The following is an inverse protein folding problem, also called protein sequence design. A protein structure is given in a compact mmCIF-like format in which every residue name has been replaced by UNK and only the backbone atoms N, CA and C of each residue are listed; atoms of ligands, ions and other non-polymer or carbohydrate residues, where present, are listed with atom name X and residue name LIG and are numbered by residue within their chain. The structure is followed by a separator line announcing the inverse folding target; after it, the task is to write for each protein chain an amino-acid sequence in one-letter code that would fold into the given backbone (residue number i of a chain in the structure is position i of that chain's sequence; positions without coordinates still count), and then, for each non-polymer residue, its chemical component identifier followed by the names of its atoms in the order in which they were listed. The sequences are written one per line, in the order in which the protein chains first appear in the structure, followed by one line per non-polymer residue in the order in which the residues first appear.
data_IF_339525086065
#
_entry.id   IF_339525086065
#
_cell.length_a   1.000
_cell.length_b   1.000
_cell.length_c   1.000
_cell.angle_alpha   90.00
_cell.angle_beta   90.00
_cell.angle_gamma   90.00
#
_symmetry.space_group_name_H-M   'P 1'
#
loop_
_entity.id
_entity.type
_entity.pdbx_description
1 polymer ?
#
# COMPACT_ATOMS: atom_id res chain seq x y z
N UNK A 1 0.94 12.81 -0.98
CA UNK A 1 0.62 11.76 0.37
C UNK A 1 -0.49 12.27 0.98
N UNK A 2 -1.83 12.79 0.88
CA UNK A 2 -2.52 13.23 1.22
C UNK A 2 -3.46 12.14 0.94
N UNK A 3 -3.16 12.18 -0.29
CA UNK A 3 -4.61 11.23 -1.42
C UNK A 3 -4.19 10.44 -1.13
N UNK A 4 -2.89 9.47 -0.68
CA UNK A 4 -2.18 8.02 -0.42
C UNK A 4 -2.84 7.86 0.73
N UNK A 5 -3.05 8.52 2.20
CA UNK A 5 -3.55 8.11 3.45
C UNK A 5 -5.15 8.37 2.73
N UNK A 6 -5.37 8.86 2.69
CA UNK A 6 -7.01 8.64 1.72
C UNK A 6 -7.59 7.42 1.21
N UNK A 7 -6.74 6.96 0.75
CA UNK A 7 -6.66 5.94 -0.54
C UNK A 7 -6.73 4.18 1.06
N UNK A 8 -5.55 4.52 1.85
CA UNK A 8 -5.05 3.24 2.71
C UNK A 8 -6.28 3.61 3.79
N UNK A 9 -7.17 4.61 3.82
CA UNK A 9 -8.29 4.95 5.24
C UNK A 9 -9.35 3.89 4.18
N UNK A 10 -9.74 4.21 3.21
CA UNK A 10 -10.89 4.18 2.20
C UNK A 10 -10.78 2.75 1.92
N UNK A 11 -9.41 2.01 1.99
CA UNK A 11 -9.23 0.46 1.41
C UNK A 11 -9.43 -0.74 3.00
N UNK A 12 -9.44 0.17 4.12
CA UNK A 12 -9.03 -0.40 5.50
C UNK A 12 -10.86 -0.48 5.49
N UNK A 13 -11.85 0.51 5.05
CA UNK A 13 -13.08 0.50 5.18
C UNK A 13 -13.73 -0.73 4.19
N UNK A 14 -13.41 -0.48 3.11
CA UNK A 14 -14.40 -1.11 1.44
C UNK A 14 -13.67 -2.78 1.75
N UNK A 15 -12.51 -3.26 2.32
CA UNK A 15 -12.25 -4.43 2.37
C UNK A 15 -12.10 -5.14 3.45
N UNK A 16 -12.06 -6.54 3.74
CA UNK A 16 -11.26 -7.33 4.79
C UNK A 16 -10.37 -7.52 4.33
N UNK A 17 -9.78 -7.34 3.53
CA UNK A 17 -7.79 -7.58 2.94
C UNK A 17 -6.77 -7.12 3.51
N UNK A 18 -6.95 -6.03 4.13
CA UNK A 18 -6.15 -4.92 4.83
C UNK A 18 -5.92 -5.45 6.01
N UNK A 19 -4.70 -4.81 6.66
CA UNK A 19 -4.25 -5.43 8.25
C UNK A 19 -5.00 -4.56 9.06
N UNK A 20 -5.24 -3.53 8.83
CA UNK A 20 -6.16 -2.70 10.40
C UNK A 20 -7.41 -2.82 9.48
N UNK A 21 -8.56 -3.03 11.15
CA UNK A 21 -9.64 -2.49 10.71
C UNK A 21 -10.30 -1.09 10.42
N UNK A 22 -11.40 -1.14 10.00
CA UNK A 22 -12.16 0.29 9.92
C UNK A 22 -12.17 0.90 11.17
N UNK A 23 -10.93 2.64 11.14
CA UNK A 23 -10.76 3.29 12.05
C UNK A 23 -9.70 2.72 13.19
N UNK A 24 -9.04 1.84 12.80
CA UNK A 24 -8.10 1.13 13.79
C UNK A 24 -6.43 2.03 13.05
N UNK A 25 -6.16 2.05 12.10
CA UNK A 25 -5.21 2.84 11.37
C UNK A 25 -4.73 4.41 12.17
N UNK A 26 -5.79 5.20 11.77
CA UNK A 26 -5.43 5.97 12.76
C UNK A 26 -5.18 5.99 14.11
N UNK A 27 -5.31 4.64 14.83
CA UNK A 27 -4.94 4.70 16.54
C UNK A 27 -3.18 4.48 16.60
N UNK A 28 -3.06 3.85 15.26
CA UNK A 28 -1.46 3.40 15.24
C UNK A 28 -0.50 4.23 14.96
N UNK A 29 -1.10 4.76 13.35
CA UNK A 29 -0.24 5.97 12.66
C UNK A 29 -0.80 7.32 12.42
N UNK A 30 0.04 7.89 12.01
CA UNK A 30 -0.61 9.24 11.32
C UNK A 30 0.18 9.65 9.97
N UNK A 31 0.17 10.37 9.07
CA UNK A 31 0.67 11.02 8.01
C UNK A 31 2.06 11.29 8.00
N UNK A 32 2.63 11.40 9.06
CA UNK A 32 3.89 12.10 9.18
C UNK A 32 4.70 10.73 9.54
N UNK A 33 4.02 9.66 10.31
CA UNK A 33 4.74 8.54 10.46
C UNK A 33 4.70 7.82 9.04
N UNK A 34 3.49 7.81 8.74
CA UNK A 34 3.49 7.20 6.87
C UNK A 34 4.85 7.78 6.13
N UNK A 35 5.01 9.37 6.41
CA UNK A 35 5.82 9.81 5.58
C UNK A 35 7.48 9.44 5.70
N UNK A 36 7.20 9.48 7.12
CA UNK A 36 8.81 8.95 7.60
C UNK A 36 9.15 7.34 7.20
N UNK A 37 7.98 6.41 7.29
CA UNK A 37 8.08 4.92 7.10
C UNK A 37 8.98 4.62 5.43
N UNK A 38 7.90 5.86 4.59
CA UNK A 38 7.74 5.69 3.02
C UNK A 38 9.38 6.44 2.91
N UNK A 39 9.99 7.28 3.38
CA UNK A 39 11.31 8.05 3.28
C UNK A 39 12.94 7.11 3.58
N UNK A 40 12.38 6.00 4.72
CA UNK A 40 13.46 5.50 5.30
C UNK A 40 13.31 3.95 4.45
N UNK A 41 12.04 3.41 4.55
CA UNK A 41 12.01 2.14 3.84
C UNK A 41 12.25 1.97 2.29
N UNK A 42 11.13 2.79 1.29
CA UNK A 42 11.14 2.59 0.28
C UNK A 42 12.02 3.41 -0.13
N UNK A 43 12.13 4.94 -0.06
CA UNK A 43 13.06 5.72 -0.72
C UNK A 43 14.19 5.23 -0.60
N UNK A 44 14.96 5.28 0.87
CA UNK A 44 15.96 5.29 1.39
C UNK A 44 16.24 3.52 1.53
N UNK A 45 15.64 2.75 1.70
CA UNK A 45 15.44 1.18 1.53
C UNK A 45 15.33 -0.15 0.68
N UNK A 46 14.79 -0.92 0.89
CA UNK A 46 14.89 -1.95 0.20
C UNK A 46 13.40 -2.52 0.09
N UNK A 47 12.16 -1.85 0.24
CA UNK A 47 11.00 -1.97 0.16
C UNK A 47 10.58 -1.52 -0.99
N UNK A 48 9.52 -1.54 -1.73
CA UNK A 48 8.66 -1.10 -2.85
C UNK A 48 7.48 -0.62 -2.63
N UNK A 49 6.98 0.19 -2.87
CA UNK A 49 5.93 1.00 -3.26
C UNK A 49 5.33 1.25 -4.75
N UNK A 50 4.06 1.39 -4.99
CA UNK A 50 3.86 1.06 -6.43
C UNK A 50 2.52 2.04 -6.12
N UNK A 51 2.36 2.89 -6.60
CA UNK A 51 0.92 3.66 -6.98
C UNK A 51 -0.21 3.18 -7.76
N UNK A 52 -1.56 3.18 -8.53
CA UNK A 52 -2.20 3.24 -9.66
C UNK A 52 -2.71 4.26 -9.32
N UNK A 53 -3.24 4.73 -10.71
CA UNK A 53 -3.94 5.97 -11.18
C UNK A 53 -4.84 5.75 -12.30
N UNK A 54 -5.62 6.18 -11.56
CA UNK A 54 -6.82 6.34 -13.42
C UNK A 54 -7.66 7.89 -12.66
N UNK A 55 -7.42 8.78 -14.21
CA UNK A 55 -7.53 10.12 -14.54
C UNK A 55 -7.47 11.20 -13.02
N UNK A 56 -5.89 10.54 -12.92
CA UNK A 56 -5.09 11.28 -12.04
C UNK A 56 -5.45 11.32 -10.20
N UNK A 57 -6.54 10.74 -10.17
CA UNK A 57 -6.93 10.05 -8.62
C UNK A 57 -6.13 8.56 -8.58
N UNK A 58 -5.73 8.44 -7.10
CA UNK A 58 -4.74 7.21 -6.69
C UNK A 58 -6.11 6.32 -6.44
N UNK A 59 -6.07 4.75 -6.74
CA UNK A 59 -7.12 4.16 -6.72
C UNK A 59 -7.08 2.60 -6.31
N UNK A 60 -5.37 2.84 -6.16
CA UNK A 60 -4.73 1.38 -5.78
C UNK A 60 -2.97 1.33 -5.11
N UNK A 61 -2.52 0.32 -4.37
CA UNK A 61 -1.08 0.46 -4.57
C UNK A 61 -0.51 -0.86 -4.38
N UNK A 62 0.59 -1.15 -4.43
CA UNK A 62 1.06 -2.64 -4.21
C UNK A 62 2.40 -1.81 -3.35
N UNK A 63 2.56 -2.91 -2.01
CA UNK A 63 4.02 -2.56 -1.08
C UNK A 63 4.21 -3.66 -1.22
N UNK A 64 5.71 -4.04 -1.12
CA UNK A 64 6.45 -5.45 -0.73
C UNK A 64 7.58 -4.71 0.09
N UNK A 65 7.41 -5.51 1.41
CA UNK A 65 8.33 -5.38 2.24
C UNK A 65 9.32 -6.30 2.48
N UNK A 66 10.71 -6.00 2.17
CA UNK A 66 11.26 -7.23 1.92
C UNK A 66 12.29 -7.45 3.55
N UNK A 67 12.25 -8.85 3.83
CA UNK A 67 13.06 -9.23 5.01
C UNK A 67 14.55 -8.60 4.90
N UNK A 68 14.58 -7.95 5.94
CA UNK A 68 16.06 -7.08 6.69
C UNK A 68 16.90 -8.38 6.74
N UNK A 69 16.86 -9.27 7.44
CA UNK A 69 17.85 -10.08 7.46
C UNK A 69 18.82 -10.86 6.51
N UNK A 70 19.63 -11.81 6.90
CA UNK A 70 20.16 -12.59 5.74
C UNK A 70 19.46 -14.19 5.19
N UNK A 71 18.53 -14.58 6.40
CA UNK A 71 18.31 -15.50 6.10
C UNK A 71 16.82 -15.00 5.65
N UNK A 72 15.84 -14.21 5.33
CA UNK A 72 14.57 -13.88 4.74
C UNK A 72 14.86 -12.52 3.70
N UNK A 73 16.79 -12.65 3.40
CA UNK A 73 16.56 -11.27 2.28
C UNK A 73 15.89 -11.78 0.64
N UNK A 74 15.19 -13.07 0.95
CA UNK A 74 15.10 -13.59 -0.76
C UNK A 74 14.13 -13.51 -0.41
N UNK A 75 12.94 -12.88 0.71
CA UNK A 75 11.68 -13.33 0.85
C UNK A 75 11.07 -11.59 1.17
N UNK A 76 9.86 -11.29 0.60
CA UNK A 76 9.12 -10.12 0.69
C UNK A 76 7.60 -10.23 0.82
N UNK A 77 6.79 -9.60 1.60
CA UNK A 77 5.56 -9.70 2.07
C UNK A 77 4.72 -8.79 1.26
N UNK A 78 3.97 -8.91 0.45
CA UNK A 78 3.16 -8.26 -0.48
C UNK A 78 2.04 -8.01 -0.27
N UNK A 79 1.56 -6.68 0.40
CA UNK A 79 0.59 -5.97 0.08
C UNK A 79 -0.10 -5.54 -1.17
N UNK A 80 -1.49 -5.64 -1.36
CA UNK A 80 -2.33 -5.30 -2.99
C UNK A 80 -3.35 -4.76 -2.31
N UNK A 81 -3.91 -3.42 -2.56
CA UNK A 81 -5.15 -3.15 -2.65
C UNK A 81 -5.49 -1.86 -3.59
N UNK A 82 -6.82 -2.50 -4.19
CA UNK A 82 -7.23 -1.64 -5.25
C UNK A 82 -8.66 -1.17 -4.59
N UNK A 83 -9.50 -0.27 -4.46
CA UNK A 83 -10.71 0.66 -4.22
C UNK A 83 -12.01 -0.55 -5.07
N UNK A 84 -12.73 -0.61 -4.81
CA UNK A 84 -14.05 -1.46 -5.15
C UNK A 84 -14.31 -1.45 -6.57
N UNK A 85 -14.58 0.28 -6.39
CA UNK A 85 -14.89 0.83 -8.12
C UNK A 85 -13.98 0.05 -9.49
N UNK A 86 -12.84 -0.09 -8.53
CA UNK A 86 -12.00 -0.26 -9.89
C UNK A 86 -10.78 -1.46 -9.81
N UNK A 87 -11.60 -2.62 -8.97
CA UNK A 87 -11.32 -4.01 -9.39
C UNK A 87 -12.01 -4.50 -10.51
N UNK A 88 -11.89 -5.68 -11.09
CA UNK A 88 -12.01 -6.38 -12.26
C UNK A 88 -11.87 -5.63 -13.61
N UNK A 89 -11.19 -4.51 -13.27
CA UNK A 89 -11.00 -3.85 -14.54
C UNK A 89 -9.36 -4.15 -14.89
N UNK A 90 -8.66 -5.15 -14.55
CA UNK A 90 -7.55 -5.05 -15.10
C UNK A 90 -6.15 -4.16 -14.16
N UNK A 91 -6.46 -3.53 -13.13
CA UNK A 91 -5.86 -2.94 -12.75
C UNK A 91 -4.65 -3.29 -11.81
N UNK A 92 -4.69 -4.33 -11.54
CA UNK A 92 -3.86 -5.34 -10.85
C UNK A 92 -2.80 -5.95 -11.92
N UNK A 93 -3.38 -6.47 -13.15
CA UNK A 93 -2.26 -6.67 -14.38
C UNK A 93 -1.67 -5.91 -14.98
N UNK A 94 -2.13 -4.34 -15.03
CA UNK A 94 -1.61 -3.36 -15.47
C UNK A 94 -0.22 -2.79 -14.36
N UNK A 95 -0.76 -2.79 -13.30
CA UNK A 95 0.41 -2.65 -12.36
C UNK A 95 1.52 -3.99 -12.52
N UNK A 96 1.32 -4.90 -12.95
CA UNK A 96 2.53 -6.11 -12.63
C UNK A 96 1.69 -7.21 -11.47
N UNK A 97 0.59 -7.17 -11.64
CA UNK A 97 -0.14 -8.30 -10.41
C UNK A 97 -1.01 -9.09 -11.05
N UNK A 98 -0.45 -10.05 -11.62
CA UNK A 98 -0.68 -11.12 -12.31
C UNK A 98 -0.68 -12.20 -11.45
#
# INVERSE_FOLDING_TARGET
MEHFWSLLNALDAETNFMMYEPNERKQHMDIQELKTDIYHRVIHGNDFLQIAKVDNKIVGYLRAERGEFHRNFHTAYIVVGVLNEYQGKGIGTACGMS
#
